data_IF_802318341575
#
_entry.id   IF_802318341575
#
_cell.length_a   1.000
_cell.length_b   1.000
_cell.length_c   1.000
_cell.angle_alpha   90.00
_cell.angle_beta   90.00
_cell.angle_gamma   90.00
#
_symmetry.space_group_name_H-M   'P 1'
#
loop_
_entity.id
_entity.type
_entity.pdbx_description
1 polymer ?
#
# COMPACT_ATOMS: atom_id res chain seq x y z
N UNK A 1 8.41 -1.65 -0.72
CA UNK A 1 7.67 -3.26 -0.22
C UNK A 1 8.07 -4.36 -0.96
N UNK A 2 9.00 -5.66 -0.06
CA UNK A 2 9.08 -6.72 -0.64
C UNK A 2 8.35 -7.70 -0.18
N UNK A 3 7.58 -8.39 -1.34
CA UNK A 3 6.91 -10.07 -0.35
C UNK A 3 7.58 -10.71 -1.04
N UNK A 4 7.93 -11.79 0.16
CA UNK A 4 8.88 -12.92 0.16
C UNK A 4 7.21 -14.36 0.67
N UNK A 5 7.81 -14.91 -0.32
CA UNK A 5 6.57 -16.41 -0.32
C UNK A 5 7.37 -17.32 -0.11
N UNK A 6 7.46 -18.87 0.04
CA UNK A 6 7.79 -19.68 -0.44
C UNK A 6 8.07 -20.40 -1.20
N UNK A 7 8.83 -20.75 -1.74
CA UNK A 7 9.11 -20.98 -3.25
C UNK A 7 9.03 -20.38 -4.18
N UNK A 8 8.84 -18.98 -4.55
CA UNK A 8 8.92 -17.84 -5.43
C UNK A 8 9.67 -16.81 -5.18
N UNK A 9 9.96 -15.99 -6.45
CA UNK A 9 10.70 -15.10 -6.48
C UNK A 9 10.29 -14.02 -5.71
N UNK A 10 11.26 -13.84 -4.90
CA UNK A 10 10.94 -12.19 -4.19
C UNK A 10 10.53 -11.22 -5.08
N UNK A 11 8.79 -11.00 -4.24
CA UNK A 11 8.42 -9.69 -5.58
C UNK A 11 8.52 -7.95 -4.93
N UNK A 12 9.11 -7.59 -5.41
CA UNK A 12 9.74 -5.78 -5.19
C UNK A 12 9.12 -4.96 -5.62
N UNK A 13 8.08 -4.57 -4.69
CA UNK A 13 6.93 -3.33 -4.88
C UNK A 13 7.70 -2.44 -5.13
N UNK A 14 8.07 -1.10 -5.90
CA UNK A 14 8.26 0.57 -5.49
C UNK A 14 7.69 1.19 -4.62
N UNK A 15 8.07 1.69 -3.64
CA UNK A 15 7.00 2.52 -3.23
C UNK A 15 6.28 3.60 -3.87
N UNK A 16 5.06 4.02 -3.73
CA UNK A 16 4.37 4.91 -4.62
C UNK A 16 4.25 6.57 -4.26
N UNK A 17 4.89 6.65 -2.95
CA UNK A 17 4.98 7.64 -2.37
C UNK A 17 5.65 8.82 -3.48
N UNK A 18 5.35 9.65 -3.61
CA UNK A 18 5.99 11.31 -4.63
C UNK A 18 6.79 12.11 -3.87
N UNK A 19 6.10 12.73 -2.69
CA UNK A 19 6.67 13.25 -1.72
C UNK A 19 6.37 12.75 -0.36
N UNK A 20 7.63 12.66 0.33
CA UNK A 20 7.80 12.17 1.46
C UNK A 20 7.88 13.49 2.69
N UNK A 21 6.49 13.96 3.68
CA UNK A 21 6.39 14.50 4.57
C UNK A 21 6.78 14.56 6.33
N UNK A 22 5.56 12.79 6.03
CA UNK A 22 5.78 12.25 7.33
C UNK A 22 5.84 10.70 7.38
N UNK A 23 6.65 9.82 8.82
CA UNK A 23 6.69 8.43 8.03
C UNK A 23 5.92 7.79 9.36
N UNK A 24 5.29 8.65 10.28
CA UNK A 24 4.59 8.03 11.29
C UNK A 24 3.58 7.31 10.99
N UNK A 25 2.89 6.32 11.77
CA UNK A 25 2.03 5.64 10.85
C UNK A 25 1.48 4.52 9.76
N UNK A 26 3.35 5.15 9.58
CA UNK A 26 2.65 4.25 7.42
C UNK A 26 2.71 2.98 7.84
N UNK A 27 3.38 2.01 8.76
CA UNK A 27 3.43 0.79 9.00
C UNK A 27 2.29 0.59 9.87
N UNK A 28 1.49 1.22 10.91
CA UNK A 28 0.16 0.52 10.72
C UNK A 28 -0.51 0.59 9.80
N UNK A 29 -0.75 1.75 8.69
CA UNK A 29 -1.35 1.59 7.99
C UNK A 29 -1.36 0.32 6.46
N UNK A 30 0.14 0.26 6.29
CA UNK A 30 0.06 -1.47 5.84
C UNK A 30 -0.11 -2.29 6.55
N UNK A 31 -0.35 -2.23 7.46
CA UNK A 31 -1.03 -3.61 8.63
C UNK A 31 -2.32 -3.66 8.41
N UNK A 32 -3.05 -2.63 8.62
CA UNK A 32 -4.39 -2.27 8.50
C UNK A 32 -5.02 -2.55 6.95
N UNK A 33 -4.17 -2.07 5.97
CA UNK A 33 -5.01 -2.50 4.77
C UNK A 33 -4.46 -3.96 4.23
N UNK A 34 -3.35 -4.22 4.67
CA UNK A 34 -3.32 -5.86 4.33
C UNK A 34 -3.79 -6.86 4.82
N UNK A 35 -4.28 -6.56 5.85
CA UNK A 35 -5.20 -7.30 6.60
C UNK A 35 -6.76 -7.44 5.90
N UNK A 36 -7.08 -5.97 5.73
CA UNK A 36 -8.41 -5.68 4.90
C UNK A 36 -8.47 -6.07 4.06
N UNK A 37 -7.39 -6.04 2.84
CA UNK A 37 -8.02 -6.84 1.62
C UNK A 37 -7.53 -8.14 1.41
N UNK A 38 -6.39 -8.59 2.47
CA UNK A 38 -7.05 -10.26 2.99
C UNK A 38 -7.79 -10.97 3.63
N UNK A 39 -9.26 -10.14 4.05
CA UNK A 39 -9.98 -10.01 4.77
C UNK A 39 -11.08 -10.40 3.62
N UNK A 40 -11.13 -9.63 2.77
CA UNK A 40 -11.76 -9.37 1.46
C UNK A 40 -11.63 -10.60 0.68
N UNK A 41 -10.55 -11.58 0.80
CA UNK A 41 -10.29 -12.38 -0.12
C UNK A 41 -9.54 -12.37 -1.32
N UNK A 42 -8.58 -10.72 -1.72
CA UNK A 42 -7.52 -10.45 -2.61
C UNK A 42 -6.86 -11.61 -2.37
N UNK A 43 -5.73 -11.01 -2.98
CA UNK A 43 -4.51 -12.31 -3.03
C UNK A 43 -3.54 -11.51 -2.30
N UNK A 44 -2.23 -12.09 -2.03
CA UNK A 44 -0.95 -11.38 -0.70
C UNK A 44 -0.51 -10.39 -1.81
N UNK A 45 -0.04 -10.50 -3.27
CA UNK A 45 0.56 -9.72 -4.25
C UNK A 45 -0.47 -8.88 -4.46
N UNK A 46 -1.99 -8.35 -4.27
CA UNK A 46 -2.93 -7.13 -4.61
C UNK A 46 -2.83 -6.67 -3.08
N UNK A 47 -2.82 -7.63 -2.38
CA UNK A 47 -2.55 -6.89 -0.87
C UNK A 47 -1.79 -5.89 -0.56
N UNK A 48 -0.49 -6.60 -1.03
CA UNK A 48 0.84 -6.12 -0.75
C UNK A 48 1.03 -4.58 -1.73
N UNK A 49 0.46 -4.54 -2.84
CA UNK A 49 0.03 -3.78 -3.77
C UNK A 49 -0.88 -2.40 -2.87
N UNK A 50 -1.65 -2.86 -2.74
CA UNK A 50 -2.97 -1.75 -1.95
C UNK A 50 -1.93 -1.20 -1.01
N UNK A 51 -1.34 -2.04 0.50
CA UNK A 51 -0.82 -1.62 1.66
C UNK A 51 0.18 -0.39 1.31
N UNK A 52 1.06 -0.61 0.15
CA UNK A 52 2.52 0.03 -0.19
C UNK A 52 2.00 1.45 -0.85
N UNK A 53 0.98 1.21 -1.40
CA UNK A 53 -0.25 2.65 -2.11
C UNK A 53 -0.40 3.65 -1.29
N UNK A 54 -1.15 2.70 -0.06
CA UNK A 54 -1.52 3.51 0.93
C UNK A 54 -0.96 3.97 2.13
N UNK A 55 0.60 3.56 2.07
CA UNK A 55 1.48 3.92 3.24
C UNK A 55 1.94 5.44 2.48
N UNK A 56 2.47 5.59 0.80
CA UNK A 56 2.76 5.87 0.32
C UNK A 56 1.30 7.47 0.17
N UNK A 57 0.25 7.17 0.54
CA UNK A 57 -0.85 8.05 0.60
C UNK A 57 -0.07 9.16 2.55
N UNK A 58 -0.44 8.32 2.86
CA UNK A 58 -0.24 8.43 4.25
C UNK A 58 1.21 8.93 4.57
N UNK A 59 2.06 8.87 4.13
CA UNK A 59 3.82 9.79 3.95
C UNK A 59 3.89 10.94 3.33
N UNK A 60 2.58 11.02 1.78
CA UNK A 60 2.47 11.88 1.53
C UNK A 60 2.24 13.49 2.17
N UNK A 61 1.36 13.02 3.05
CA UNK A 61 0.68 14.27 4.45
C UNK A 61 1.20 14.70 5.51
N UNK A 62 1.36 16.26 5.63
CA UNK A 62 2.44 16.51 7.25
C UNK A 62 0.77 16.35 8.25
N UNK A 63 1.94 15.80 9.15
CA UNK A 63 1.49 15.09 10.72
C UNK A 63 1.04 13.67 10.64
N UNK A 64 0.43 13.14 11.64
CA UNK A 64 -0.44 11.88 12.08
C UNK A 64 -1.36 11.10 10.77
N UNK A 65 -1.52 10.88 9.99
CA UNK A 65 -2.24 11.15 8.96
C UNK A 65 -3.11 9.43 9.05
N UNK A 66 -4.62 9.84 9.15
CA UNK A 66 -5.30 8.35 9.33
C UNK A 66 -5.48 7.99 8.00
N UNK A 67 -5.32 6.81 6.97
CA UNK A 67 -5.64 6.10 6.24
C UNK A 67 -7.12 6.52 6.05
N UNK A 68 -7.90 6.75 4.98
CA UNK A 68 -9.37 6.95 4.84
C UNK A 68 -9.81 6.50 3.61
N UNK A 69 -10.51 6.15 3.15
CA UNK A 69 -11.19 5.72 2.10
C UNK A 69 -11.57 6.66 1.04
N UNK A 70 -11.45 7.94 1.11
CA UNK A 70 -11.93 9.38 0.68
C UNK A 70 -10.42 9.48 0.00
N UNK A 71 -9.69 9.27 1.02
CA UNK A 71 -8.26 9.84 0.52
C UNK A 71 -7.53 8.64 -0.94
N UNK A 72 -7.70 7.43 -1.34
CA UNK A 72 -7.46 7.05 -2.16
C UNK A 72 -8.06 7.50 -3.44
N UNK A 73 -9.42 7.62 -3.41
CA UNK A 73 -10.07 8.76 -4.62
C UNK A 73 -9.43 9.76 -4.91
N UNK A 74 -8.32 10.61 -4.41
CA UNK A 74 -8.06 11.69 -4.96
C UNK A 74 -6.35 11.74 -5.88
N UNK A 75 -6.16 10.77 -5.28
CA UNK A 75 -4.48 10.59 -5.61
C UNK A 75 -3.84 8.82 -6.26
N UNK A 76 -5.06 7.41 -6.68
CA UNK A 76 -4.81 6.53 -6.78
C UNK A 76 -6.42 6.05 -7.60
N UNK A 77 -7.01 6.91 -8.32
CA UNK A 77 -7.70 6.45 -9.52
C UNK A 77 -7.49 5.99 -10.96
N UNK A 78 -6.37 5.71 -11.19
CA UNK A 78 -5.77 5.39 -12.24
C UNK A 78 -4.33 4.23 -12.36
N UNK A 79 -4.36 3.95 -10.65
CA UNK A 79 -3.25 3.30 -9.97
C UNK A 79 -3.59 1.91 -11.07
N UNK A 80 -3.61 1.12 -11.82
CA UNK A 80 -3.55 -0.21 -12.68
C UNK A 80 -2.49 -0.66 -11.47
N UNK A 81 -3.15 -1.92 -11.42
CA UNK A 81 -2.51 -3.25 -10.73
C UNK A 81 -1.41 -3.55 -11.53
N UNK A 82 -0.30 -3.33 -11.48
CA UNK A 82 0.50 -4.12 -12.17
C UNK A 82 -0.10 -5.49 -12.51
N UNK A 83 0.20 -6.15 -14.24
CA UNK A 83 -0.16 -7.52 -14.28
C UNK A 83 0.68 -8.16 -13.59
N UNK A 84 0.47 -9.13 -12.48
CA UNK A 84 1.57 -9.73 -12.19
C UNK A 84 1.83 -10.60 -12.92
N UNK A 85 2.87 -10.95 -13.32
CA UNK A 85 3.38 -12.13 -14.68
C UNK A 85 3.61 -13.14 -13.82
#
# INVERSE_FOLDING_TARGET
>A
MSLLQPGKAPLHMPTQAQEVYDVTGAGDTVIGVLAATLAAGNSLEEACFFANAAAGVVVGKLGHPRFRRSSWKTQYVDVQIPALA
#
